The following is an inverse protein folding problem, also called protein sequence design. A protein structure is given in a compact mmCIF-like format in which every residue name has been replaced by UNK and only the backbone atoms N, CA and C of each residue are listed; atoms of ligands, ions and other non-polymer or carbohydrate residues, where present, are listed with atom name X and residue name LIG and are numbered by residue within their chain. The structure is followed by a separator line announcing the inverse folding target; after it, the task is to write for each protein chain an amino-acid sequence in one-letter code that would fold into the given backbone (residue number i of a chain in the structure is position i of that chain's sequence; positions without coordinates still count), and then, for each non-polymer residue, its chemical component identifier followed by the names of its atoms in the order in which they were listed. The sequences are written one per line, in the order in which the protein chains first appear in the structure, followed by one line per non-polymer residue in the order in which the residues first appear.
data_IF_802353984663
#
_entry.id   IF_802353984663
#
_cell.length_a   1.000
_cell.length_b   1.000
_cell.length_c   1.000
_cell.angle_alpha   90.00
_cell.angle_beta   90.00
_cell.angle_gamma   90.00
#
_symmetry.space_group_name_H-M   'P 1'
#
loop_
_entity.id
_entity.type
_entity.pdbx_description
1 polymer ?
#
# COMPACT_ATOMS: atom_id res chain seq x y z
N UNK A 1 10.28 -16.67 15.25
CA UNK A 1 9.40 -17.47 13.83
C UNK A 1 9.73 -16.25 12.67
N UNK A 2 9.78 -17.19 11.52
CA UNK A 2 9.74 -16.50 10.12
C UNK A 2 8.77 -17.40 9.33
N UNK A 3 8.10 -16.67 8.30
CA UNK A 3 7.43 -17.30 6.93
C UNK A 3 8.05 -16.34 5.79
N UNK A 4 8.23 -17.27 4.70
CA UNK A 4 8.73 -16.75 3.32
C UNK A 4 7.60 -17.48 2.26
N UNK A 5 7.28 -16.04 1.67
CA UNK A 5 6.87 -16.00 -0.10
C UNK A 5 8.19 -16.11 -1.00
N UNK A 6 8.30 -17.26 -1.72
CA UNK A 6 10.02 -17.49 -2.73
C UNK A 6 9.41 -18.27 -3.67
N UNK A 7 10.07 -18.01 -4.66
CA UNK A 7 10.37 -18.95 -5.49
C UNK A 7 11.58 -20.32 -4.48
N UNK A 8 11.28 -21.56 -5.57
CA UNK A 8 12.31 -22.49 -5.25
C UNK A 8 13.77 -22.14 -5.27
N UNK A 9 14.43 -21.31 -6.49
CA UNK A 9 15.58 -20.73 -6.21
C UNK A 9 16.39 -20.15 -5.08
N UNK A 10 15.46 -19.30 -4.57
CA UNK A 10 15.36 -18.36 -3.31
C UNK A 10 15.27 -18.86 -1.99
N UNK A 11 14.58 -20.33 -2.18
CA UNK A 11 14.26 -20.81 -1.16
C UNK A 11 15.47 -21.55 -0.04
N UNK A 12 16.66 -22.16 -0.79
CA UNK A 12 17.42 -22.93 -0.17
C UNK A 12 18.45 -21.86 0.34
N UNK A 13 19.02 -20.67 -0.57
CA UNK A 13 19.20 -19.37 0.55
C UNK A 13 18.90 -18.77 1.50
N UNK A 14 17.18 -18.71 1.51
CA UNK A 14 16.77 -18.33 2.76
C UNK A 14 17.08 -19.56 3.95
N UNK A 15 16.87 -20.47 3.73
CA UNK A 15 17.01 -22.18 4.50
C UNK A 15 18.66 -22.09 5.07
N UNK A 16 19.19 -21.57 4.45
CA UNK A 16 20.45 -21.72 4.94
C UNK A 16 21.14 -20.59 5.66
N UNK A 17 20.41 -19.44 5.23
CA UNK A 17 20.49 -17.98 6.38
C UNK A 17 19.88 -17.94 7.51
N UNK A 18 18.58 -18.42 7.51
CA UNK A 18 17.44 -18.99 8.75
C UNK A 18 18.44 -20.17 9.70
N UNK A 19 19.04 -21.28 9.54
CA UNK A 19 19.99 -22.12 9.63
C UNK A 19 20.96 -21.96 10.36
N UNK A 20 21.77 -20.85 10.10
CA UNK A 20 23.38 -20.17 10.08
C UNK A 20 22.56 -19.43 11.72
N UNK A 21 21.25 -18.85 11.39
CA UNK A 21 20.71 -17.63 12.70
C UNK A 21 19.96 -18.21 13.38
N UNK A 22 19.92 -20.24 13.36
CA UNK A 22 19.12 -20.56 14.35
C UNK A 22 17.90 -19.72 14.10
N UNK A 23 16.98 -19.35 13.31
CA UNK A 23 15.43 -18.70 13.14
C UNK A 23 15.01 -20.15 12.56
N UNK A 24 13.70 -20.28 13.64
CA UNK A 24 12.23 -21.10 12.80
C UNK A 24 11.84 -20.84 11.76
N UNK A 25 11.81 -21.48 10.92
CA UNK A 25 10.82 -21.38 9.76
C UNK A 25 9.24 -21.78 10.06
N UNK A 26 7.96 -20.96 10.19
CA UNK A 26 6.93 -21.58 10.52
C UNK A 26 6.25 -21.91 9.09
N UNK A 27 6.80 -21.19 8.18
CA UNK A 27 5.74 -21.42 6.95
C UNK A 27 6.48 -20.85 5.67
N UNK A 28 6.14 -22.11 4.20
CA UNK A 28 6.49 -21.85 3.15
C UNK A 28 5.45 -21.46 2.49
N UNK A 29 5.24 -20.57 1.72
CA UNK A 29 4.52 -19.92 0.79
C UNK A 29 4.63 -19.94 -0.93
N UNK A 30 4.75 -20.58 -1.99
CA UNK A 30 4.91 -20.12 -3.13
C UNK A 30 4.23 -18.88 -3.73
N UNK A 31 4.12 -18.91 -5.15
CA UNK A 31 3.64 -17.83 -5.84
C UNK A 31 1.98 -17.88 -5.34
N UNK A 32 1.84 -16.60 -5.51
CA UNK A 32 0.14 -16.22 -5.16
C UNK A 32 0.08 -14.77 -4.84
N UNK A 33 -1.03 -14.44 -5.03
CA UNK A 33 -1.98 -13.17 -4.71
C UNK A 33 -1.81 -12.83 -3.24
N UNK A 34 -1.02 -11.62 -3.15
CA UNK A 34 -0.09 -11.96 -1.47
C UNK A 34 -1.43 -11.03 -1.27
N UNK A 35 -1.95 -9.98 -1.68
CA UNK A 35 -3.68 -9.46 -1.08
C UNK A 35 -4.72 -10.27 -0.82
N UNK A 36 -4.74 -11.65 -1.24
CA UNK A 36 -6.18 -11.98 -1.76
C UNK A 36 -5.38 -13.39 -0.36
N UNK A 37 -4.17 -13.82 -0.36
CA UNK A 37 -3.39 -14.78 0.53
C UNK A 37 -3.69 -14.14 2.49
N UNK A 38 -3.75 -12.85 2.41
CA UNK A 38 -3.34 -12.30 3.94
C UNK A 38 -4.85 -12.35 4.60
N UNK A 39 -6.11 -11.76 3.14
CA UNK A 39 -7.82 -11.96 3.12
C UNK A 39 -7.73 -13.35 3.86
N UNK A 40 -7.22 -13.75 3.31
CA UNK A 40 -8.13 -15.83 3.34
C UNK A 40 -7.23 -16.70 4.45
N UNK A 41 -6.12 -16.36 4.92
CA UNK A 41 -5.28 -16.83 5.50
C UNK A 41 -5.50 -17.28 6.54
N UNK A 42 -5.97 -18.35 7.52
CA UNK A 42 -5.96 -19.05 8.97
C UNK A 42 -4.26 -18.54 9.53
N UNK A 43 -3.61 -18.34 9.09
CA UNK A 43 -2.15 -18.37 9.19
C UNK A 43 -2.17 -17.34 10.83
N UNK A 44 -1.58 -17.82 11.59
CA UNK A 44 -1.93 -16.54 13.28
C UNK A 44 -0.14 -15.91 12.83
N UNK A 45 -0.24 -14.46 12.11
CA UNK A 45 0.84 -13.91 12.23
C UNK A 45 1.74 -13.43 13.73
N UNK A 46 0.82 -13.50 14.51
CA UNK A 46 1.46 -13.17 15.45
C UNK A 46 2.22 -13.87 16.32
N UNK A 47 2.85 -15.08 15.21
CA UNK A 47 3.51 -15.97 15.86
C UNK A 47 5.10 -15.98 15.28
N UNK A 48 4.98 -14.75 14.06
CA UNK A 48 5.95 -14.45 13.49
C UNK A 48 6.83 -13.15 13.74
N UNK A 49 7.86 -13.05 13.55
CA UNK A 49 8.68 -12.13 13.87
C UNK A 49 9.55 -11.45 12.52
N UNK A 50 9.42 -11.83 11.50
CA UNK A 50 9.92 -11.72 9.84
C UNK A 50 9.01 -12.38 8.87
N UNK A 51 8.96 -11.28 7.89
CA UNK A 51 8.19 -12.00 6.82
C UNK A 51 9.06 -11.50 5.62
N UNK A 52 9.32 -12.77 4.60
CA UNK A 52 10.46 -12.25 3.63
C UNK A 52 9.50 -12.63 2.59
N UNK A 53 9.72 -11.54 1.51
CA UNK A 53 8.31 -11.91 0.33
C UNK A 53 9.55 -11.45 -1.06
N UNK A 54 9.73 -12.63 -1.40
CA UNK A 54 10.41 -12.44 -3.19
C UNK A 54 9.08 -11.17 -4.10
N UNK A 55 9.64 -10.47 -4.43
CA UNK A 55 8.61 -9.95 -5.28
C UNK A 55 7.95 -10.61 -6.63
N UNK A 56 9.31 -11.47 -7.24
CA UNK A 56 8.63 -12.22 -8.69
C UNK A 56 7.98 -13.34 -8.32
N UNK A 57 7.81 -14.01 -6.92
CA UNK A 57 6.68 -14.62 -6.79
C UNK A 57 5.40 -14.14 -6.45
N UNK A 58 4.82 -12.68 -6.18
CA UNK A 58 4.22 -12.16 -6.01
C UNK A 58 3.42 -12.01 -7.69
N UNK A 59 2.26 -12.47 -7.73
CA UNK A 59 1.29 -11.95 -8.41
C UNK A 59 0.17 -10.86 -8.76
N UNK A 60 0.26 -10.62 -9.70
CA UNK A 60 -0.67 -9.84 -10.01
C UNK A 60 -0.42 -7.95 -10.59
N UNK A 61 -1.15 -6.70 -10.32
CA UNK A 61 -0.41 -5.69 -10.79
C UNK A 61 0.07 -5.49 -9.73
N UNK A 62 1.43 -4.58 -10.25
CA UNK A 62 2.34 -3.47 -8.87
C UNK A 62 1.60 -2.88 -8.07
N UNK A 63 0.36 -1.84 -8.81
CA UNK A 63 -0.34 -1.51 -7.71
C UNK A 63 -0.95 -2.45 -6.59
N UNK A 64 -1.40 -3.59 -6.90
CA UNK A 64 -2.14 -4.80 -5.94
C UNK A 64 -0.85 -5.44 -5.25
N UNK A 65 0.60 -5.37 -5.36
CA UNK A 65 1.85 -6.04 -4.37
C UNK A 65 2.00 -4.75 -3.70
N UNK A 66 1.79 -3.23 -4.17
CA UNK A 66 2.11 -2.50 -3.42
C UNK A 66 1.16 -2.12 -2.39
N UNK A 67 0.14 -2.25 -2.19
CA UNK A 67 -1.24 -2.65 -1.64
C UNK A 67 -1.45 -3.58 -0.53
N UNK A 68 -1.44 -4.56 -0.93
CA UNK A 68 -0.77 -6.08 -0.44
C UNK A 68 -0.11 -5.75 0.84
N UNK A 69 1.43 -5.27 0.29
CA UNK A 69 2.50 -4.99 1.08
C UNK A 69 2.37 -4.16 2.57
N UNK A 70 1.42 -2.71 1.73
CA UNK A 70 1.53 -1.57 2.52
C UNK A 70 0.44 -1.86 3.26
N UNK A 71 -0.86 -3.06 3.27
CA UNK A 71 -1.69 -3.39 4.49
C UNK A 71 -1.24 -4.40 5.05
N UNK A 72 -0.12 -5.30 4.69
CA UNK A 72 0.12 -6.31 5.59
C UNK A 72 1.47 -5.51 6.68
N UNK A 73 1.60 -4.35 6.60
CA UNK A 73 2.42 -3.12 6.96
C UNK A 73 1.66 -2.75 8.42
N UNK A 74 0.85 -2.10 8.02
CA UNK A 74 -0.39 -1.39 8.54
C UNK A 74 -0.69 -2.57 9.32
N UNK A 75 -1.49 -3.64 9.14
CA UNK A 75 -2.28 -4.55 10.15
C UNK A 75 -1.20 -4.86 11.34
N UNK A 76 0.10 -5.47 10.58
CA UNK A 76 1.00 -6.07 11.63
C UNK A 76 2.59 -5.38 11.95
N UNK A 77 2.55 -4.24 12.58
CA UNK A 77 3.28 -3.40 12.43
C UNK A 77 4.41 -3.54 13.09
N UNK A 78 4.99 -5.39 14.17
CA UNK A 78 5.73 -5.87 14.88
C UNK A 78 6.43 -6.50 13.88
N UNK A 79 5.40 -7.10 12.69
CA UNK A 79 6.18 -7.99 11.77
C UNK A 79 7.64 -6.81 11.24
N UNK A 80 8.66 -7.95 11.00
CA UNK A 80 9.62 -6.93 9.81
C UNK A 80 9.54 -7.77 8.92
N UNK A 81 9.04 -6.65 7.69
CA UNK A 81 9.09 -7.31 6.42
C UNK A 81 10.66 -6.85 5.60
N UNK A 82 10.92 -8.30 4.65
CA UNK A 82 12.18 -8.63 4.19
C UNK A 82 11.89 -8.52 2.81
N UNK A 83 12.03 -7.72 1.73
CA UNK A 83 11.70 -7.49 0.32
C UNK A 83 12.83 -8.23 -0.34
N UNK A 84 12.56 -9.13 -1.22
CA UNK A 84 14.04 -9.84 -2.22
C UNK A 84 13.06 -9.42 -3.66
N UNK A 85 13.88 -8.44 -3.97
CA UNK A 85 13.72 -7.62 -5.14
C UNK A 85 14.91 -7.84 -6.53
N UNK A 86 15.98 -8.65 -6.09
CA UNK A 86 16.82 -9.42 -7.48
C UNK A 86 16.74 -8.81 -8.77
N UNK A 87 17.37 -7.97 -9.44
CA UNK A 87 16.95 -7.34 -10.46
C UNK A 87 16.15 -6.77 -10.74
N UNK A 88 15.36 -6.11 -9.50
CA UNK A 88 14.49 -4.71 -9.96
C UNK A 88 15.82 -3.68 -9.60
N UNK A 89 14.97 -2.32 -10.27
CA UNK A 89 16.11 -1.63 -10.26
C UNK A 89 16.10 -0.52 -9.19
N UNK A 90 16.92 0.16 -9.13
CA UNK A 90 16.43 0.80 -7.45
C UNK A 90 15.28 1.93 -7.38
N UNK A 91 14.93 2.29 -9.19
CA UNK A 91 13.96 3.19 -8.92
C UNK A 91 12.87 2.78 -9.74
N UNK A 92 12.36 1.89 -9.62
CA UNK A 92 11.53 1.09 -9.69
C UNK A 92 9.88 1.42 -8.93
N UNK A 93 9.01 1.15 -9.48
CA UNK A 93 8.23 2.08 -8.73
C UNK A 93 7.67 1.02 -7.60
N UNK A 94 7.96 0.25 -7.42
CA UNK A 94 7.58 -1.38 -6.16
C UNK A 94 8.45 -0.19 -5.44
N UNK A 95 9.20 -0.64 -5.73
CA UNK A 95 10.43 -0.58 -4.51
C UNK A 95 10.63 0.61 -3.51
N UNK A 96 10.86 1.91 -4.77
CA UNK A 96 10.31 3.57 -4.38
C UNK A 96 9.16 3.92 -3.47
N UNK A 97 7.93 3.20 -3.70
CA UNK A 97 6.49 3.28 -3.05
C UNK A 97 6.92 2.47 -1.89
N UNK A 98 7.13 1.56 -1.84
CA UNK A 98 7.54 0.58 -0.10
C UNK A 98 8.73 1.44 0.41
N UNK A 99 9.78 1.80 -0.10
CA UNK A 99 10.70 2.97 0.76
C UNK A 99 9.65 3.95 1.35
N UNK A 100 9.34 4.58 0.84
CA UNK A 100 8.26 5.90 0.81
C UNK A 100 7.00 5.36 2.28
N UNK A 101 6.59 4.09 2.36
CA UNK A 101 5.73 3.94 3.30
C UNK A 101 6.77 3.40 4.74
N UNK A 102 8.02 3.45 4.80
CA UNK A 102 8.34 3.21 5.52
C UNK A 102 9.27 1.50 5.80
N UNK A 103 9.03 0.74 4.68
CA UNK A 103 9.61 -0.46 4.61
C UNK A 103 10.91 -0.41 4.08
N UNK A 104 11.81 -0.40 4.65
CA UNK A 104 13.80 -0.45 4.43
C UNK A 104 13.93 -1.57 4.20
N UNK A 105 13.86 -2.98 4.71
CA UNK A 105 14.52 -4.18 4.39
C UNK A 105 14.65 -4.45 3.18
N UNK A 106 14.69 -3.85 1.70
CA UNK A 106 14.72 -4.22 0.79
C UNK A 106 16.62 -4.40 0.01
N UNK A 107 16.35 -5.53 -0.57
CA UNK A 107 17.70 -6.07 -1.51
C UNK A 107 17.40 -6.27 -2.51
N UNK A 108 18.02 -5.61 -3.52
CA UNK A 108 17.97 -5.73 -4.91
C UNK A 108 19.18 -6.28 -5.41
N UNK A 109 20.73 -6.65 -4.74
CA UNK A 109 21.61 -7.16 -5.46
C UNK A 109 20.97 -8.48 -6.33
N UNK A 110 22.08 -8.78 -7.36
CA UNK A 110 21.75 -9.92 -7.79
C UNK A 110 22.76 -11.19 -7.61
N UNK A 111 24.48 -10.66 -6.79
CA UNK A 111 24.82 -11.67 -6.18
C UNK A 111 24.28 -12.32 -5.53
N UNK A 112 24.52 -13.55 -5.37
CA UNK A 112 23.90 -14.45 -4.15
C UNK A 112 24.43 -14.24 -2.80
N UNK A 113 25.74 -13.68 -2.63
CA UNK A 113 27.07 -13.91 -1.10
C UNK A 113 26.23 -12.40 -0.96
N UNK A 114 25.86 -11.63 -2.17
CA UNK A 114 25.77 -10.44 -1.30
C UNK A 114 24.25 -10.31 -0.62
N UNK A 115 23.21 -10.79 -1.70
CA UNK A 115 22.08 -11.14 -1.10
C UNK A 115 21.98 -12.12 0.55
N UNK A 116 22.73 -13.01 0.38
CA UNK A 116 22.82 -13.35 1.86
C UNK A 116 23.20 -13.09 2.77
N UNK A 117 24.56 -11.77 2.38
CA UNK A 117 24.60 -11.18 3.61
C UNK A 117 23.90 -9.33 4.02
N UNK A 118 23.06 -9.47 2.72
CA UNK A 118 22.10 -7.88 3.38
C UNK A 118 20.87 -8.64 4.28
N UNK A 119 20.19 -10.12 3.39
CA UNK A 119 19.48 -11.19 4.05
C UNK A 119 19.86 -11.04 5.79
N UNK A 120 21.05 -11.91 6.13
CA UNK A 120 21.53 -12.11 7.37
C UNK A 120 21.19 -10.67 8.04
N UNK A 121 21.54 -9.60 7.85
CA UNK A 121 21.74 -7.85 8.13
C UNK A 121 20.21 -7.95 8.68
N UNK A 122 19.56 -8.06 7.76
CA UNK A 122 18.22 -7.20 7.66
C UNK A 122 17.01 -8.47 8.92
N UNK A 123 17.76 -9.87 8.67
CA UNK A 123 16.95 -10.83 10.64
C UNK A 123 17.93 -10.41 11.17
N UNK A 124 18.81 -9.44 11.63
CA UNK A 124 19.68 -9.44 13.12
C UNK A 124 19.45 -8.09 13.22
N UNK A 125 19.63 -7.53 14.30
CA UNK A 125 19.60 -5.89 15.25
C UNK A 125 17.72 -5.55 14.64
N UNK A 126 18.55 -4.37 14.14
CA UNK A 126 17.60 -3.28 13.63
C UNK A 126 17.17 -3.64 12.05
N UNK A 127 18.09 -4.39 11.73
CA UNK A 127 17.52 -4.18 10.11
C UNK A 127 18.19 -3.51 9.31
N UNK A 128 17.85 -3.26 7.81
CA UNK A 128 18.54 -2.30 7.52
C UNK A 128 17.84 -0.92 7.49
N UNK A 129 18.87 0.31 7.86
CA UNK A 129 18.34 1.19 8.22
C UNK A 129 17.57 2.29 6.82
N UNK A 130 17.01 3.68 7.01
CA UNK A 130 16.78 4.36 6.34
C UNK A 130 17.83 4.96 5.44
N UNK A 131 18.96 4.54 6.09
CA UNK A 131 20.05 5.48 5.51
C UNK A 131 20.78 4.43 4.18
N UNK A 132 20.88 3.38 4.69
CA UNK A 132 21.14 2.39 3.98
C UNK A 132 20.28 1.76 2.56
N UNK A 133 18.71 2.44 2.65
CA UNK A 133 18.04 1.69 1.61
C UNK A 133 17.30 3.29 1.15
N UNK A 134 18.38 4.41 1.01
CA UNK A 134 18.23 5.39 0.65
C UNK A 134 18.17 5.52 -0.66
N UNK A 135 18.58 4.72 -1.56
CA UNK A 135 19.04 4.52 -2.85
C UNK A 135 17.47 4.11 -3.65
N UNK A 136 16.36 3.57 -3.18
CA UNK A 136 15.06 3.76 -2.88
C UNK A 136 15.00 4.76 -2.54
N UNK A 137 15.16 5.70 -2.57
CA UNK A 137 14.05 6.91 -2.44
C UNK A 137 14.25 7.60 -4.11
N UNK A 138 12.95 7.83 -4.26
CA UNK A 138 12.65 8.36 -5.47
C UNK A 138 13.41 10.03 -5.77
N UNK A 139 13.95 9.30 -7.12
CA UNK A 139 15.05 10.69 -7.36
C UNK A 139 13.83 12.40 -7.36
N UNK A 140 14.76 12.95 -6.96
CA UNK A 140 14.22 14.71 -7.04
C UNK A 140 14.35 15.05 -7.99
N UNK A 141 14.58 14.51 -9.02
CA UNK A 141 14.68 14.93 -10.41
C UNK A 141 13.23 15.13 -11.29
N UNK A 142 12.29 13.76 -10.95
CA UNK A 142 10.99 14.38 -11.02
C UNK A 142 10.41 15.68 -10.64
N UNK A 143 10.82 15.93 -9.52
CA UNK A 143 10.08 17.11 -8.67
C UNK A 143 11.10 18.74 -9.34
N UNK A 144 12.32 18.69 -9.86
CA UNK A 144 13.04 19.52 -10.72
C UNK A 144 12.13 19.60 -11.91
N UNK A 145 12.67 18.20 -12.85
CA UNK A 145 11.04 18.42 -14.53
C UNK A 145 10.26 18.95 -13.96
N UNK A 146 9.23 18.18 -13.25
CA UNK A 146 8.29 19.18 -12.84
C UNK A 146 8.17 20.64 -12.80
N UNK A 147 8.54 21.21 -11.47
CA UNK A 147 8.98 22.05 -11.57
C UNK A 147 9.20 23.22 -12.81
N UNK A 148 10.66 22.36 -13.74
CA UNK A 148 10.82 23.43 -14.75
C UNK A 148 9.64 23.04 -15.29
N UNK A 149 9.13 22.54 -15.53
CA UNK A 149 8.15 22.08 -16.48
C UNK A 149 6.80 23.48 -16.51
N UNK A 150 6.45 23.05 -14.52
CA UNK A 150 5.35 23.99 -14.40
C UNK A 150 5.77 25.76 -14.66
N UNK A 151 7.40 25.78 -14.10
CA UNK A 151 7.93 27.17 -14.28
C UNK A 151 7.98 27.90 -16.26
N UNK A 152 8.39 26.80 -17.20
CA UNK A 152 8.12 26.83 -18.01
C UNK A 152 6.46 27.41 -18.95
N UNK A 153 5.43 26.14 -18.35
CA UNK A 153 4.12 26.73 -18.49
C UNK A 153 4.01 27.85 -18.10
N UNK A 154 4.22 28.81 -16.45
CA UNK A 154 3.89 29.63 -16.48
C UNK A 154 4.41 30.85 -17.08
N UNK A 155 5.69 30.81 -17.63
CA UNK A 155 6.52 31.98 -18.53
C UNK A 155 5.93 31.72 -19.67
N UNK A 156 5.47 30.88 -20.17
CA UNK A 156 4.20 31.30 -21.54
C UNK A 156 3.18 31.34 -21.50
N UNK A 157 2.64 31.05 -20.14
CA UNK A 157 1.34 31.43 -20.14
C UNK A 157 1.32 33.38 -19.84
N UNK A 158 2.46 33.76 -19.03
CA UNK A 158 2.91 35.12 -18.69
C UNK A 158 3.54 36.16 -20.14
N UNK A 159 3.87 35.27 -21.43
CA UNK A 159 4.62 35.71 -22.30
C UNK A 159 3.42 35.70 -23.77
N UNK A 160 2.35 35.06 -23.63
CA UNK A 160 0.90 35.00 -24.46
C UNK A 160 -0.04 36.38 -23.23
N UNK A 161 0.36 36.72 -22.40
CA UNK A 161 -0.96 37.78 -21.94
C UNK A 161 0.29 38.96 -21.72
N UNK A 162 1.04 38.80 -22.48
CA UNK A 162 1.77 40.37 -22.57
C UNK A 162 1.46 40.93 -24.40
N UNK A 163 1.28 39.32 -25.01
CA UNK A 163 1.08 39.53 -26.59
C UNK A 163 -0.61 39.81 -26.70
N UNK A 164 -1.05 39.97 -25.74
CA UNK A 164 -2.59 40.17 -25.64
C UNK A 164 -2.73 41.10 -24.77
N UNK A 165 -2.57 41.93 -24.70
CA UNK A 165 -2.35 43.34 -24.05
C UNK A 165 -2.68 44.55 -25.00
N UNK A 166 -2.73 44.33 -26.70
CA UNK A 166 -2.84 45.21 -27.59
C UNK A 166 -4.00 44.47 -28.61
N UNK A 167 -5.60 44.09 -28.51
CA UNK A 167 -6.44 43.75 -29.15
C UNK A 167 -7.07 42.56 -28.74
N UNK A 168 -8.19 43.00 -28.07
CA UNK A 168 -9.88 42.26 -28.58
C UNK A 168 -10.00 41.50 -28.13
N UNK A 169 -10.87 41.34 -27.34
CA UNK A 169 -12.25 40.06 -27.22
C UNK A 169 -11.77 38.66 -26.51
N UNK A 170 -12.74 39.11 -25.41
CA UNK A 170 -13.38 37.59 -24.90
C UNK A 170 -13.30 36.58 -25.33
N UNK A 171 -12.43 35.21 -25.08
CA UNK A 171 -12.73 34.09 -25.50
C UNK A 171 -12.10 33.40 -23.78
N UNK A 172 -13.29 33.45 -22.83
CA UNK A 172 -13.41 32.87 -22.12
C UNK A 172 -13.73 31.27 -21.86
N UNK A 173 -12.63 30.21 -22.16
CA UNK A 173 -12.31 29.08 -22.10
C UNK A 173 -12.60 28.43 -20.71
N UNK A 174 -13.40 28.29 -20.14
CA UNK A 174 -14.01 27.06 -19.48
C UNK A 174 -12.86 26.48 -18.18
N UNK A 175 -12.57 27.58 -17.57
CA UNK A 175 -12.04 27.20 -16.22
C UNK A 175 -13.62 26.63 -15.33
N UNK A 176 -14.97 27.07 -15.60
CA UNK A 176 -15.53 26.11 -15.25
C UNK A 176 -15.97 25.21 -15.25
N UNK A 177 -15.42 24.47 -16.03
CA UNK A 177 -15.88 22.73 -16.32
C UNK A 177 -15.18 21.94 -14.98
N UNK A 178 -14.03 22.37 -15.02
CA UNK A 178 -12.95 21.58 -13.85
C UNK A 178 -13.34 22.13 -12.53
N UNK A 179 -13.85 23.42 -12.24
CA UNK A 179 -14.67 23.67 -11.08
C UNK A 179 -15.77 23.25 -10.62
N UNK A 180 -16.63 22.79 -12.01
CA UNK A 180 -17.76 22.12 -11.96
C UNK A 180 -17.75 20.95 -11.12
N UNK A 181 -17.04 20.14 -11.98
CA UNK A 181 -16.57 18.51 -11.74
C UNK A 181 -15.90 18.41 -10.17
N UNK A 182 -14.70 19.26 -9.72
CA UNK A 182 -14.31 19.81 -8.44
C UNK A 182 -15.54 19.67 -7.21
N UNK A 183 -16.89 20.83 -7.50
CA UNK A 183 -17.41 20.80 -7.12
C UNK A 183 -18.46 19.30 -6.64
N UNK A 184 -18.91 18.84 -7.86
CA UNK A 184 -19.80 17.77 -8.25
C UNK A 184 -18.62 15.95 -7.32
N UNK A 185 -18.03 16.05 -7.10
CA UNK A 185 -17.00 14.81 -6.78
C UNK A 185 -17.41 15.22 -5.19
N UNK A 186 -17.10 16.55 -4.50
CA UNK A 186 -17.31 17.29 -3.05
C UNK A 186 -18.66 17.03 -2.71
N UNK A 187 -19.55 17.28 -3.36
CA UNK A 187 -20.90 17.07 -2.67
C UNK A 187 -21.69 15.24 -2.90
N UNK A 188 -21.14 14.38 -4.11
CA UNK A 188 -20.70 13.51 -3.57
C UNK A 188 -20.04 12.60 -2.60
N UNK A 189 -19.10 12.96 -2.24
CA UNK A 189 -18.22 12.54 -0.91
C UNK A 189 -19.25 13.00 0.54
N UNK A 190 -19.98 14.01 0.77
CA UNK A 190 -20.85 14.87 1.38
C UNK A 190 -22.19 13.62 1.23
N UNK A 191 -22.71 13.88 0.55
CA UNK A 191 -24.13 13.26 0.23
C UNK A 191 -23.83 11.24 0.99
N UNK A 192 -22.43 10.68 0.27
CA UNK A 192 -22.09 9.40 0.61
C UNK A 192 -21.81 9.72 2.22
N UNK A 193 -21.20 10.30 2.70
CA UNK A 193 -21.02 10.63 4.44
C UNK A 193 -22.43 10.69 5.36
N UNK A 194 -23.33 11.47 4.50
CA UNK A 194 -24.46 11.46 5.19
C UNK A 194 -25.37 9.96 5.29
N UNK A 195 -25.53 9.82 4.09
CA UNK A 195 -25.98 8.28 4.26
C UNK A 195 -25.30 7.23 4.68
N UNK A 196 -23.96 7.41 5.08
CA UNK A 196 -23.77 6.41 5.98
C UNK A 196 -24.10 6.61 7.73
N UNK A 197 -23.69 7.90 8.03
CA UNK A 197 -24.20 8.58 8.94
C UNK A 197 -25.78 8.01 9.30
N UNK A 198 -27.10 8.20 8.37
CA UNK A 198 -28.31 7.92 8.21
C UNK A 198 -28.24 6.32 8.53
N UNK A 199 -27.72 5.69 7.62
CA UNK A 199 -27.80 4.28 7.88
C UNK A 199 -27.36 3.77 9.38
N UNK A 200 -26.18 4.25 9.94
CA UNK A 200 -26.20 4.36 11.32
C UNK A 200 -27.04 4.33 12.50
N UNK A 201 -27.48 5.59 12.43
CA UNK A 201 -28.90 6.39 13.01
C UNK A 201 -30.20 5.20 12.97
N UNK A 202 -30.41 4.73 11.93
CA UNK A 202 -31.08 3.76 11.50
C UNK A 202 -30.88 2.43 12.31
N UNK A 203 -29.74 1.39 12.39
CA UNK A 203 -30.03 0.77 12.85
C UNK A 203 -29.54 0.62 14.21
N UNK A 204 -29.03 1.79 14.83
CA UNK A 204 -28.70 1.84 16.37
C UNK A 204 -30.17 1.97 17.07
N UNK A 205 -31.33 2.90 16.06
CA UNK A 205 -32.43 3.07 16.37
C UNK A 205 -33.64 1.81 16.60
N UNK A 206 -33.18 1.10 15.21
CA UNK A 206 -33.81 -0.56 15.32
C UNK A 206 -33.44 -1.22 16.58
N UNK A 207 -31.97 -1.07 16.87
CA UNK A 207 -31.20 -1.73 17.85
C UNK A 207 -32.17 -1.60 19.44
N UNK A 208 -32.34 -0.01 19.32
CA UNK A 208 -32.65 -0.05 20.56
C UNK A 208 -34.25 -0.31 20.76
N UNK A 209 -35.09 -0.12 19.90
CA UNK A 209 -36.58 -0.82 19.75
C UNK A 209 -36.90 -1.80 19.73
N UNK A 210 -35.35 -3.01 19.46
CA UNK A 210 -35.86 -4.17 19.73
C UNK A 210 -35.54 -4.72 21.71
N UNK A 211 -34.53 -3.78 21.89
CA UNK A 211 -34.07 -4.25 23.28
C UNK A 211 -35.64 -4.02 24.06
N UNK A 212 -36.00 -2.77 23.91
CA UNK A 212 -37.04 -2.14 24.67
C UNK A 212 -38.43 -2.08 24.18
N UNK A 213 -38.81 -2.91 23.39
CA UNK A 213 -40.02 -3.20 22.94
C UNK A 213 -40.15 -4.82 22.97
N UNK A 214 -40.78 -5.65 23.49
CA UNK A 214 -41.03 -6.91 23.77
C UNK A 214 -41.91 -7.22 22.70
N UNK A 215 -42.99 -6.42 22.59
CA UNK A 215 -43.78 -7.12 20.90
C UNK A 215 -43.00 -7.45 19.96
N UNK A 216 -41.91 -6.15 19.60
CA UNK A 216 -41.05 -5.68 18.09
C UNK A 216 -39.96 -7.14 17.97
N UNK A 217 -39.28 -7.30 19.14
CA UNK A 217 -37.92 -8.33 19.77
C UNK A 217 -38.99 -9.62 19.50
N UNK A 218 -39.90 -9.94 19.76
CA UNK A 218 -40.51 -11.32 19.11
C UNK A 218 -40.94 -11.57 18.04
N UNK A 219 -41.60 -10.50 17.28
CA UNK A 219 -41.53 -10.51 15.67
C UNK A 219 -40.19 -10.70 15.16
N UNK A 220 -39.26 -9.96 15.23
CA UNK A 220 -37.89 -9.95 14.36
C UNK A 220 -37.89 -11.17 14.89
N UNK A 221 -37.34 -11.76 15.99
CA UNK A 221 -37.13 -12.94 16.40
C UNK A 221 -37.61 -14.42 15.39
N UNK A 222 -38.98 -14.27 15.53
CA UNK A 222 -39.54 -15.09 14.40
C UNK A 222 -39.85 -15.23 13.49
N UNK A 223 -39.15 -13.75 12.75
CA UNK A 223 -38.87 -13.50 11.26
C UNK A 223 -37.48 -14.05 10.80
N UNK A 224 -36.62 -13.90 11.85
CA UNK A 224 -35.26 -14.53 11.76
C UNK A 224 -35.53 -16.14 12.38
N UNK A 225 -35.85 -16.60 12.45
CA UNK A 225 -36.01 -18.67 13.12
C UNK A 225 -35.33 -18.20 14.34
N UNK A 226 -35.37 -17.33 15.29
CA UNK A 226 -34.81 -17.20 16.27
C UNK A 226 -35.60 -17.53 17.35
N UNK A 227 -36.12 -19.22 17.95
CA UNK A 227 -37.11 -19.24 19.60
C UNK A 227 -36.02 -18.94 20.54
#
# INVERSE_FOLDING_TARGET
MLSYIASNPMEDLIKGVCEELNITILSKIGEIDFLQYIKETKVNFKLIKYIIIELKSLKGTEENIINGISYFYEVYPNIRIIILASGYDEQNDILTNLYEKGIYNIINSVELEKIKSELKKSLISDGLSKKESKKFKKAEIIKKQKRNNLKKYITSMKKNKKLNSEGIEKTQVNNTSVYFFTLLIQAVDKLLELLGTAIIFGLTSLGLTIIFNESFRNIVFQMLGLK
#
